data_IF_816899817092
#
_entry.id   IF_816899817092
#
_cell.length_a   1.000
_cell.length_b   1.000
_cell.length_c   1.000
_cell.angle_alpha   90.00
_cell.angle_beta   90.00
_cell.angle_gamma   90.00
#
_symmetry.space_group_name_H-M   'P 1'
#
loop_
_entity.id
_entity.type
_entity.pdbx_description
1 polymer ?
#
# COMPACT_ATOMS: atom_id res chain seq x y z
N UNK A 1 12.83 -12.29 3.56
CA UNK A 1 11.76 -12.54 2.98
C UNK A 1 10.40 -11.64 3.76
N UNK A 2 9.71 -10.38 3.47
CA UNK A 2 8.59 -10.50 4.10
C UNK A 2 7.29 -10.99 3.19
N UNK A 3 6.38 -11.47 3.67
CA UNK A 3 4.75 -12.14 2.69
C UNK A 3 3.88 -11.13 3.44
N UNK A 4 2.95 -10.59 2.14
CA UNK A 4 2.12 -9.68 2.46
C UNK A 4 0.78 -10.30 1.44
N UNK A 5 -0.31 -9.95 2.36
CA UNK A 5 -1.42 -10.33 1.24
C UNK A 5 -2.37 -8.95 1.00
N UNK A 6 -3.40 -9.34 0.32
CA UNK A 6 -3.89 -7.58 -0.70
C UNK A 6 -5.42 -8.50 -0.39
N UNK A 7 -6.35 -6.74 0.23
CA UNK A 7 -7.41 -6.93 -0.30
C UNK A 7 -8.36 -7.37 -0.98
N UNK A 8 -7.78 -6.37 -2.60
CA UNK A 8 -8.19 -6.27 -4.29
C UNK A 8 -9.38 -7.47 -4.35
N UNK A 9 -10.05 -7.27 -4.86
CA UNK A 9 -11.40 -7.94 -5.57
C UNK A 9 -12.28 -8.81 -3.65
N UNK A 10 -11.75 -8.98 -2.87
CA UNK A 10 -12.06 -9.48 -1.31
C UNK A 10 -13.43 -8.56 -0.76
N UNK A 11 -14.30 -9.66 -0.94
CA UNK A 11 -15.69 -9.42 0.23
C UNK A 11 -14.97 -8.47 1.77
N UNK A 12 -15.50 -7.72 1.63
CA UNK A 12 -15.01 -6.58 3.19
C UNK A 12 -15.29 -7.70 4.44
N UNK A 13 -16.25 -8.20 4.32
CA UNK A 13 -16.64 -9.53 5.49
C UNK A 13 -15.40 -10.25 5.36
N UNK A 14 -14.98 -10.97 4.40
CA UNK A 14 -13.89 -11.91 4.13
C UNK A 14 -12.65 -11.23 4.59
N UNK A 15 -12.06 -9.90 4.18
CA UNK A 15 -11.05 -9.29 4.84
C UNK A 15 -11.03 -9.20 6.13
N UNK A 16 -12.34 -9.05 7.13
CA UNK A 16 -12.13 -9.36 8.61
C UNK A 16 -11.99 -10.88 8.82
N UNK A 17 -12.15 -11.79 7.94
CA UNK A 17 -11.96 -13.56 8.81
C UNK A 17 -10.41 -13.35 8.41
N UNK A 18 -9.92 -13.33 6.90
CA UNK A 18 -8.67 -13.62 6.37
C UNK A 18 -7.94 -12.65 6.95
N UNK A 19 -7.84 -11.53 7.77
CA UNK A 19 -6.46 -10.83 8.62
C UNK A 19 -6.26 -11.57 10.24
N UNK A 20 -7.30 -11.72 10.93
CA UNK A 20 -7.03 -12.92 12.02
C UNK A 20 -5.88 -14.39 11.02
N UNK A 21 -6.32 -14.94 10.33
CA UNK A 21 -5.74 -16.03 9.84
C UNK A 21 -4.20 -16.51 9.54
N UNK A 22 -4.15 -14.96 8.43
CA UNK A 22 -3.15 -14.04 8.16
C UNK A 22 -1.88 -14.36 9.30
N UNK A 23 -2.57 -12.97 9.85
CA UNK A 23 -1.91 -12.67 11.66
C UNK A 23 -1.43 -14.69 12.51
N UNK A 24 -2.08 -15.32 12.56
CA UNK A 24 -1.90 -16.63 13.18
C UNK A 24 -1.22 -17.74 12.47
N UNK A 25 -0.79 -17.87 11.34
CA UNK A 25 -0.30 -18.30 9.70
C UNK A 25 1.36 -17.57 10.13
N UNK A 26 1.54 -15.90 10.67
CA UNK A 26 2.81 -15.85 10.23
C UNK A 26 3.15 -15.11 9.37
N UNK A 27 2.14 -14.51 8.35
CA UNK A 27 2.54 -13.28 7.70
C UNK A 27 2.57 -12.16 7.98
N UNK A 28 3.58 -10.67 7.22
CA UNK A 28 3.78 -9.91 8.07
C UNK A 28 2.65 -8.81 7.39
N UNK A 29 2.08 -8.76 6.78
CA UNK A 29 1.06 -7.36 6.91
C UNK A 29 0.28 -8.03 5.39
N UNK A 30 -0.69 -7.02 5.21
CA UNK A 30 -1.98 -6.85 4.46
C UNK A 30 -2.23 -5.83 4.12
N UNK A 31 -2.15 -5.32 2.61
CA UNK A 31 -2.63 -4.10 2.18
C UNK A 31 -3.92 -3.83 1.73
N UNK A 32 -4.42 -2.72 1.74
CA UNK A 32 -6.01 -2.08 1.29
C UNK A 32 -5.64 -1.56 -0.01
N UNK A 33 -6.70 -2.01 -1.13
CA UNK A 33 -6.71 -1.61 -2.09
C UNK A 33 -7.78 -0.04 -2.46
N UNK A 34 -7.66 0.99 -2.48
CA UNK A 34 -8.01 2.25 -2.57
C UNK A 34 -9.02 2.66 -4.09
N UNK A 35 -10.65 2.92 -4.00
CA UNK A 35 -11.23 3.64 -4.61
C UNK A 35 -12.66 4.07 -4.21
N UNK A 36 -12.63 5.31 -4.87
CA UNK A 36 -14.16 5.76 -3.83
C UNK A 36 -15.28 5.41 -4.28
N UNK A 37 -15.04 5.83 -5.77
CA UNK A 37 -16.45 5.75 -6.47
C UNK A 37 -15.78 4.97 -7.74
N UNK A 38 -17.14 4.31 -8.68
CA UNK A 38 -17.09 3.67 -9.73
C UNK A 38 -18.23 4.77 -10.54
N UNK A 39 -17.50 5.29 -11.83
CA UNK A 39 -18.55 6.11 -12.55
C UNK A 39 -19.29 5.57 -13.68
N UNK A 40 -20.23 6.39 -13.92
CA UNK A 40 -21.30 5.17 -14.71
C UNK A 40 -20.52 5.42 -15.94
N UNK A 41 -19.59 6.91 -16.41
CA UNK A 41 -18.98 7.03 -17.18
C UNK A 41 -17.99 7.28 -17.35
N UNK A 42 -16.77 6.57 -17.07
CA UNK A 42 -15.58 6.70 -17.14
C UNK A 42 -14.68 7.02 -18.33
N UNK A 43 -13.90 7.77 -18.57
CA UNK A 43 -12.88 8.44 -19.58
C UNK A 43 -11.90 8.30 -19.48
N UNK A 44 -10.98 7.76 -17.93
CA UNK A 44 -9.57 7.89 -17.39
C UNK A 44 -9.55 6.48 -17.92
N UNK A 45 -8.22 6.22 -18.98
CA UNK A 45 -8.31 4.89 -19.22
C UNK A 45 -7.19 4.35 -17.87
N UNK A 46 -7.90 2.63 -17.69
CA UNK A 46 -6.90 2.40 -16.70
C UNK A 46 -5.49 1.90 -17.17
N UNK A 47 -4.61 2.39 -16.14
CA UNK A 47 -3.23 2.27 -17.02
C UNK A 47 -2.53 0.88 -17.06
N UNK A 48 -2.85 -0.47 -15.83
CA UNK A 48 -2.49 -1.30 -15.99
C UNK A 48 -3.51 -2.75 -16.78
N UNK A 49 -3.58 -2.23 -17.84
CA UNK A 49 -4.80 -2.80 -18.98
C UNK A 49 -4.90 -2.06 -20.59
N UNK A 50 -4.64 -2.96 -21.24
CA UNK A 50 -4.42 -2.62 -22.75
C UNK A 50 -5.91 -2.34 -23.26
N UNK A 51 -6.33 -2.27 -22.69
CA UNK A 51 -8.20 -2.02 -23.46
C UNK A 51 -8.44 -0.62 -22.36
N UNK A 52 -7.74 0.07 -21.89
CA UNK A 52 -7.80 1.15 -21.31
C UNK A 52 -9.16 0.59 -20.12
N UNK A 53 -10.02 -0.11 -19.97
CA UNK A 53 -11.05 -0.90 -18.66
C UNK A 53 -10.28 -1.48 -17.53
N UNK A 54 -10.71 -0.76 -16.40
CA UNK A 54 -10.20 -1.58 -15.28
C UNK A 54 -10.84 -2.88 -14.94
N UNK A 55 -10.14 -3.99 -14.81
CA UNK A 55 -10.93 -5.36 -14.60
C UNK A 55 -11.63 -5.74 -13.49
N UNK A 56 -11.90 -4.85 -12.99
CA UNK A 56 -13.64 -4.85 -12.05
C UNK A 56 -14.66 -4.34 -12.71
N UNK A 57 -15.82 -4.67 -12.02
CA UNK A 57 -17.32 -3.90 -12.69
C UNK A 57 -17.62 -2.80 -11.21
N UNK A 58 -18.55 -2.23 -11.73
CA UNK A 58 -19.23 -1.58 -10.47
C UNK A 58 -19.57 -1.90 -9.20
N UNK A 59 -20.27 -3.20 -9.57
CA UNK A 59 -20.22 -3.85 -8.18
C UNK A 59 -19.36 -4.57 -7.53
N UNK A 60 -18.35 -3.97 -7.85
CA UNK A 60 -17.05 -4.80 -7.10
C UNK A 60 -17.23 -3.68 -5.91
N UNK A 61 -16.90 -4.20 -4.50
CA UNK A 61 -16.77 -3.25 -3.04
C UNK A 61 -15.39 -2.97 -2.95
N UNK A 62 -14.78 -1.82 -2.81
CA UNK A 62 -13.80 -0.91 -2.49
C UNK A 62 -14.51 -0.38 -1.58
N UNK A 63 -14.23 -0.73 0.19
CA UNK A 63 -14.64 -0.31 1.20
C UNK A 63 -13.38 0.99 1.19
N UNK A 64 -13.71 2.29 2.09
CA UNK A 64 -12.45 2.71 2.95
C UNK A 64 -11.33 1.84 3.47
N UNK A 65 -10.77 2.27 3.32
CA UNK A 65 -9.03 1.73 3.14
C UNK A 65 -9.08 1.78 4.66
N UNK A 66 -8.87 3.33 5.21
CA UNK A 66 -8.45 3.11 6.65
C UNK A 66 -9.51 2.63 7.56
N UNK A 67 -10.86 2.56 7.61
CA UNK A 67 -11.98 1.73 8.04
C UNK A 67 -12.08 0.43 8.24
N UNK A 68 -11.51 0.35 7.18
CA UNK A 68 -10.92 -1.89 7.41
C UNK A 68 -9.96 -1.96 7.73
N UNK A 69 -8.86 -0.96 7.81
CA UNK A 69 -7.26 -1.44 8.31
C UNK A 69 -7.61 -1.18 10.11
N UNK A 70 -8.80 -0.48 10.14
CA UNK A 70 -9.29 0.38 12.04
C UNK A 70 -9.39 -1.29 12.48
N UNK A 71 -10.37 -1.63 11.66
CA UNK A 71 -11.10 -3.12 12.08
C UNK A 71 -10.11 -4.56 11.86
N UNK A 72 -9.63 -4.33 10.65
CA UNK A 72 -8.60 -5.34 11.14
C UNK A 72 -7.22 -5.71 11.97
N UNK A 73 -7.12 -4.25 12.38
CA UNK A 73 -5.85 -3.87 13.08
C UNK A 73 -6.57 -4.27 14.44
N UNK A 74 -7.47 -3.97 15.08
CA UNK A 74 -8.12 -4.36 16.08
C UNK A 74 -8.26 -6.42 16.78
N UNK A 75 -8.59 -6.85 15.04
CA UNK A 75 -8.83 -8.06 15.43
C UNK A 75 -7.25 -8.89 15.48
N UNK A 76 -6.07 -7.85 15.20
CA UNK A 76 -5.09 -9.21 14.89
C UNK A 76 -4.01 -7.85 15.86
N UNK A 77 -3.07 -8.98 16.25
CA UNK A 77 -1.83 -8.85 17.16
C UNK A 77 -0.39 -8.03 16.68
N UNK A 78 0.23 -8.78 15.74
CA UNK A 78 1.21 -8.83 15.01
C UNK A 78 1.35 -8.22 13.07
N UNK A 79 0.18 -8.58 13.02
CA UNK A 79 0.11 -8.20 11.47
C UNK A 79 0.04 -7.08 10.80
N UNK A 80 0.38 -5.98 10.10
CA UNK A 80 1.23 -4.92 9.57
C UNK A 80 0.01 -4.34 8.57
N UNK A 81 -0.11 -3.39 8.85
CA UNK A 81 -1.07 -2.95 7.16
C UNK A 81 -0.71 -1.75 6.66
N UNK A 82 -0.86 -1.97 5.08
CA UNK A 82 -1.00 -0.57 4.45
C UNK A 82 -1.79 -0.46 3.27
N UNK A 83 -1.66 0.58 2.59
CA UNK A 83 -2.31 0.73 0.98
C UNK A 83 -1.72 0.24 0.49
N UNK A 84 -2.17 -0.38 -1.03
CA UNK A 84 -1.41 -0.55 -2.35
C UNK A 84 -2.67 -0.59 -3.70
N UNK A 85 -2.22 1.18 -3.81
CA UNK A 85 -2.56 2.20 -2.85
C UNK A 85 -3.30 3.37 -2.38
N UNK A 86 -3.04 3.91 -1.28
CA UNK A 86 -4.13 5.44 -1.01
C UNK A 86 -3.99 6.42 -1.58
N UNK A 87 -4.98 6.63 -2.58
CA UNK A 87 -5.09 7.91 -3.47
C UNK A 87 -4.96 9.29 -2.95
N UNK A 88 -4.01 9.08 -1.52
CA UNK A 88 -4.00 10.63 -0.75
C UNK A 88 -4.43 12.06 -1.33
N UNK A 89 -3.64 12.44 -2.69
CA UNK A 89 -3.92 13.47 -2.96
C UNK A 89 -5.43 13.63 -3.79
N UNK A 90 -5.97 12.92 -3.94
CA UNK A 90 -7.77 12.81 -3.62
C UNK A 90 -8.49 13.38 -2.59
N UNK A 91 -7.71 13.54 -1.65
CA UNK A 91 -8.74 13.98 0.14
C UNK A 91 -7.73 15.18 0.78
N UNK A 92 -8.68 15.78 1.33
CA UNK A 92 -7.98 16.82 2.18
C UNK A 92 -6.88 16.67 3.14
N UNK A 93 -5.88 16.99 3.26
CA UNK A 93 -4.69 17.14 3.51
C UNK A 93 -4.85 16.57 5.40
N UNK A 94 -5.70 16.69 6.14
CA UNK A 94 -5.96 16.86 7.41
C UNK A 94 -6.74 15.48 7.74
N UNK A 95 -7.74 15.67 6.63
CA UNK A 95 -8.60 14.34 6.36
C UNK A 95 -7.44 12.87 6.20
N UNK A 96 -6.51 12.73 5.32
CA UNK A 96 -5.57 11.67 5.70
C UNK A 96 -4.46 11.91 6.78
N UNK A 97 -4.29 12.91 7.40
CA UNK A 97 -3.46 13.05 8.62
C UNK A 97 -4.03 12.37 9.79
N UNK A 98 -4.45 12.73 10.09
CA UNK A 98 -6.42 12.56 10.87
C UNK A 98 -6.36 10.50 10.96
N UNK A 99 -6.60 10.18 10.04
CA UNK A 99 -7.03 8.80 9.53
C UNK A 99 -6.35 8.08 9.79
N UNK A 100 -4.59 8.16 9.23
CA UNK A 100 -3.95 7.69 9.18
C UNK A 100 -3.52 7.39 10.56
N UNK A 101 -3.15 8.63 11.79
CA UNK A 101 -2.74 8.67 12.94
C UNK A 101 -3.68 8.12 13.82
N UNK A 102 -5.06 7.73 13.70
CA UNK A 102 -6.18 6.93 14.26
C UNK A 102 -5.87 5.61 14.16
N UNK A 103 -5.50 4.93 12.89
CA UNK A 103 -5.07 3.53 12.83
C UNK A 103 -3.38 3.31 13.14
N UNK A 104 -2.84 4.10 13.25
CA UNK A 104 -1.61 4.13 14.01
C UNK A 104 -1.67 3.78 15.22
N UNK A 105 -2.60 4.45 16.22
CA UNK A 105 -3.21 3.92 17.55
C UNK A 105 -3.73 2.71 17.68
N UNK A 106 -4.80 2.31 17.12
CA UNK A 106 -5.75 1.90 16.74
C UNK A 106 -4.39 0.26 16.81
N UNK A 107 -3.57 -0.11 15.97
CA UNK A 107 -2.80 -0.78 15.30
C UNK A 107 -1.49 -0.86 16.34
N UNK A 108 -1.12 0.11 16.98
CA UNK A 108 -0.05 0.20 17.78
C UNK A 108 0.89 0.57 17.33
N UNK A 109 1.17 0.87 16.10
CA UNK A 109 2.39 1.46 15.12
C UNK A 109 2.34 0.74 13.92
N UNK A 110 1.24 -0.60 13.99
CA UNK A 110 1.48 -1.42 13.15
C UNK A 110 0.80 -1.06 11.59
N UNK A 111 0.91 0.45 11.18
CA UNK A 111 0.15 0.66 10.18
C UNK A 111 1.56 1.67 9.12
N UNK A 112 1.51 1.20 8.01
CA UNK A 112 2.45 2.13 7.12
C UNK A 112 1.45 2.91 6.03
N UNK A 113 1.96 3.85 5.24
CA UNK A 113 1.13 4.92 4.14
C UNK A 113 1.31 4.55 2.86
N UNK A 114 0.73 3.88 2.19
CA UNK A 114 1.35 3.30 0.93
C UNK A 114 0.36 4.29 -0.03
N UNK A 115 1.36 5.36 -0.87
CA UNK A 115 0.40 6.56 -1.29
C UNK A 115 1.01 6.91 -2.92
N UNK A 116 -0.20 7.05 -3.21
CA UNK A 116 -0.29 7.31 -5.42
C UNK A 116 -0.47 8.30 -5.37
N UNK A 117 -0.65 8.61 -6.85
CA UNK A 117 -1.46 10.02 -7.36
C UNK A 117 -2.47 9.45 -7.49
N UNK A 118 -2.92 8.23 -8.07
CA UNK A 118 -4.59 8.09 -8.74
C UNK A 118 -4.31 7.92 -9.75
N UNK A 119 -5.50 7.73 -10.79
CA UNK A 119 -5.47 7.43 -12.10
C UNK A 119 -6.57 8.02 -12.83
N UNK A 120 -7.67 7.74 -11.75
CA UNK A 120 -9.13 8.12 -12.03
C UNK A 120 -9.29 9.73 -11.80
N UNK A 121 -9.28 10.58 -13.35
CA UNK A 121 -10.03 12.26 -13.23
C UNK A 121 -11.19 12.18 -12.41
N UNK A 122 -12.09 11.23 -12.83
CA UNK A 122 -13.45 11.03 -12.35
C UNK A 122 -13.58 10.62 -10.51
N UNK A 123 -12.75 10.55 -10.19
CA UNK A 123 -12.72 10.50 -8.59
C UNK A 123 -12.43 11.93 -8.06
N UNK A 124 -11.09 12.62 -8.57
CA UNK A 124 -10.50 13.84 -7.72
C UNK A 124 -11.53 15.03 -8.77
N UNK A 125 -12.35 15.03 -9.57
CA UNK A 125 -12.98 16.20 -10.10
C UNK A 125 -14.68 16.51 -9.03
N UNK A 126 -15.32 14.82 -8.63
CA UNK A 126 -16.26 14.50 -7.48
C UNK A 126 -15.51 14.93 -6.15
N UNK A 127 -14.25 14.77 -5.95
CA UNK A 127 -13.96 15.30 -4.34
C UNK A 127 -13.52 16.55 -4.11
N UNK A 128 -14.28 17.23 -5.54
CA UNK A 128 -13.30 18.76 -5.55
C UNK A 128 -11.58 19.20 -5.65
N UNK A 129 -11.14 18.18 -6.34
CA UNK A 129 -9.80 17.90 -6.47
C UNK A 129 -8.99 18.35 -7.80
N UNK A 130 -8.31 18.85 -7.48
CA UNK A 130 -7.39 19.12 -8.98
C UNK A 130 -6.68 18.09 -9.11
N UNK A 131 -7.28 17.61 -10.60
CA UNK A 131 -6.33 16.39 -11.33
C UNK A 131 -5.09 16.59 -11.89
N UNK A 132 -4.67 17.95 -12.37
CA UNK A 132 -3.74 17.90 -13.36
C UNK A 132 -2.68 18.44 -12.27
N UNK A 133 -2.66 18.71 -10.79
CA UNK A 133 -1.73 19.11 -9.59
C UNK A 133 -1.60 17.86 -9.34
N UNK A 134 -2.27 16.85 -8.87
CA UNK A 134 -2.20 15.67 -8.12
C UNK A 134 -0.61 14.69 -7.64
N UNK A 135 0.14 15.07 -8.55
CA UNK A 135 1.51 14.64 -8.53
C UNK A 135 2.55 15.72 -7.85
N UNK A 136 2.25 17.27 -7.78
CA UNK A 136 2.71 17.81 -7.19
C UNK A 136 2.51 18.29 -5.75
N UNK A 137 1.05 18.14 -6.09
CA UNK A 137 0.42 18.06 -4.04
C UNK A 137 0.90 17.04 -3.52
N UNK A 138 0.94 15.38 -4.09
CA UNK A 138 1.69 14.59 -3.41
C UNK A 138 2.71 14.44 -2.89
N UNK A 139 3.49 15.33 -3.36
CA UNK A 139 5.01 15.71 -3.65
C UNK A 139 5.21 16.01 -1.92
N UNK A 140 4.52 17.42 -1.70
CA UNK A 140 4.35 18.42 -0.96
C UNK A 140 3.39 18.33 0.01
N UNK A 141 2.48 17.05 0.24
CA UNK A 141 1.63 16.16 1.12
C UNK A 141 2.39 15.50 2.17
N UNK A 142 3.38 14.37 1.64
CA UNK A 142 4.16 14.01 2.45
C UNK A 142 5.25 14.21 3.24
N UNK A 143 5.88 15.37 3.09
CA UNK A 143 6.32 16.27 4.24
C UNK A 143 5.69 16.55 5.10
N UNK A 144 4.12 17.62 4.64
CA UNK A 144 3.26 17.88 5.50
C UNK A 144 3.08 17.02 6.23
N UNK A 145 2.32 16.08 5.76
CA UNK A 145 1.97 13.96 6.37
C UNK A 145 3.08 14.20 7.58
N UNK A 146 4.20 13.99 7.87
CA UNK A 146 5.39 14.00 8.32
C UNK A 146 5.08 15.21 9.31
N UNK A 147 5.69 16.28 9.38
CA UNK A 147 5.21 17.21 10.16
C UNK A 147 4.36 17.08 11.03
N UNK A 148 2.91 17.32 10.76
CA UNK A 148 1.67 16.95 11.63
C UNK A 148 2.01 15.84 12.45
N UNK A 149 2.57 14.73 12.00
CA UNK A 149 2.76 13.20 12.97
C UNK A 149 3.12 13.43 14.15
N UNK A 150 4.16 14.57 14.38
CA UNK A 150 5.04 14.97 15.40
C UNK A 150 4.87 14.81 16.70
N UNK A 151 3.26 15.36 16.63
CA UNK A 151 2.80 14.91 17.86
C UNK A 151 3.35 17.01 18.35
N UNK A 152 2.34 17.60 19.89
CA UNK A 152 2.44 18.79 19.77
C UNK A 152 1.41 19.59 18.82
N UNK A 153 2.19 20.96 19.18
CA UNK A 153 2.09 22.34 18.02
C UNK A 153 2.69 22.17 16.60
N UNK A 154 2.56 22.01 15.82
CA UNK A 154 2.98 21.61 14.62
C UNK A 154 2.43 23.02 13.70
N UNK A 155 2.99 23.67 12.67
CA UNK A 155 2.41 24.37 11.58
C UNK A 155 3.42 24.03 10.17
N UNK A 156 2.94 24.07 8.83
CA UNK A 156 3.30 23.96 7.72
C UNK A 156 3.30 24.65 6.75
N UNK A 157 3.72 25.09 6.15
CA UNK A 157 3.91 26.02 4.96
C UNK A 157 4.39 25.66 3.61
N UNK A 158 3.64 25.72 2.76
CA UNK A 158 3.55 25.15 1.16
C UNK A 158 3.51 25.85 0.73
N UNK A 159 3.39 24.72 -1.07
CA UNK A 159 2.12 25.66 -2.20
C UNK A 159 1.42 25.31 -2.40
N UNK A 160 0.84 24.15 -2.02
CA UNK A 160 -0.32 23.58 -2.21
C UNK A 160 -1.53 23.36 -0.81
N UNK A 161 -0.05 23.52 0.27
CA UNK A 161 -0.69 23.55 1.70
C UNK A 161 -0.02 24.52 2.70
N UNK A 162 -1.27 24.92 3.71
CA UNK A 162 -1.10 25.92 4.63
C UNK A 162 -1.42 25.61 5.59
N UNK A 163 -1.00 24.97 6.56
CA UNK A 163 -1.55 24.57 8.11
C UNK A 163 -1.19 25.53 9.56
N UNK A 164 -2.11 26.47 9.59
CA UNK A 164 -1.55 27.42 10.65
C UNK A 164 -0.99 26.30 12.24
N UNK A 165 -0.69 26.84 13.16
CA UNK A 165 0.08 26.54 14.49
C UNK A 165 -1.42 25.37 14.95
N UNK A 166 -1.31 24.17 14.67
CA UNK A 166 -2.52 23.24 15.21
C UNK A 166 -1.72 21.98 15.88
N UNK A 167 -2.32 21.34 16.18
CA UNK A 167 -2.29 19.95 16.96
C UNK A 167 -3.09 18.88 16.62
N UNK A 168 -2.92 17.55 16.10
CA UNK A 168 -3.55 16.46 15.52
C UNK A 168 -3.32 15.64 16.88
N UNK A 169 -4.69 15.33 17.23
CA UNK A 169 -4.86 14.44 18.33
C UNK A 169 -5.74 12.96 17.83
N UNK A 170 -5.07 11.72 18.21
CA UNK A 170 -4.36 10.81 18.86
C UNK A 170 -3.34 11.47 17.24
N UNK A 171 -2.00 11.79 18.34
CA UNK A 171 -0.81 11.50 16.79
C UNK A 171 0.00 10.09 17.08
N UNK A 172 0.56 9.30 16.14
CA UNK A 172 0.88 8.11 15.96
C UNK A 172 1.96 7.54 16.71
N UNK A 173 2.09 6.46 17.62
CA UNK A 173 2.95 6.17 18.65
C UNK A 173 4.65 6.32 18.44
N UNK A 174 4.46 6.43 16.89
CA UNK A 174 5.79 6.01 16.36
C UNK A 174 6.01 6.81 15.16
N UNK A 175 7.22 7.12 14.00
CA UNK A 175 7.17 7.37 12.83
C UNK A 175 6.06 6.78 11.94
N UNK A 176 5.42 7.07 11.07
CA UNK A 176 4.56 6.23 10.57
C UNK A 176 5.60 5.78 8.70
N UNK A 177 5.95 4.92 7.76
CA UNK A 177 6.45 4.96 6.54
C UNK A 177 5.51 5.17 6.27
N UNK A 178 5.85 5.72 5.06
CA UNK A 178 5.58 6.37 3.78
C UNK A 178 5.93 5.19 2.52
N UNK A 179 5.00 4.95 1.84
CA UNK A 179 5.47 3.94 1.02
C UNK A 179 4.98 4.31 -0.34
N UNK A 180 5.65 4.73 -1.48
CA UNK A 180 5.28 5.67 -2.85
C UNK A 180 5.06 4.55 -4.00
N UNK A 181 3.58 4.31 -4.59
CA UNK A 181 3.21 3.25 -5.79
C UNK A 181 3.29 4.38 -6.90
N UNK A 182 3.63 3.30 -8.13
CA UNK A 182 3.69 4.58 -9.26
C UNK A 182 5.11 3.79 -10.01
N UNK A 183 4.91 3.58 -11.44
CA UNK A 183 6.02 2.78 -12.18
C UNK A 183 6.99 3.95 -12.54
N UNK A 184 6.21 5.15 -13.09
CA UNK A 184 6.86 6.31 -13.85
C UNK A 184 8.19 6.73 -13.37
N UNK A 185 8.92 7.56 -14.13
CA UNK A 185 10.40 7.91 -13.50
C UNK A 185 10.16 9.00 -12.53
N UNK A 186 9.10 9.97 -12.59
CA UNK A 186 8.71 10.61 -11.61
C UNK A 186 8.15 10.03 -10.11
N UNK A 187 7.32 8.77 -10.21
CA UNK A 187 6.96 8.16 -9.18
C UNK A 187 8.44 7.35 -8.13
N UNK A 188 8.82 6.82 -9.35
CA UNK A 188 10.29 6.03 -8.79
C UNK A 188 11.28 7.41 -8.20
N UNK A 189 11.11 8.13 -8.74
CA UNK A 189 12.28 9.36 -8.28
C UNK A 189 11.62 10.34 -7.09
N UNK A 190 10.32 10.13 -6.59
CA UNK A 190 9.39 10.75 -5.66
C UNK A 190 9.54 9.47 -4.03
N UNK A 191 9.66 8.14 -4.76
CA UNK A 191 9.86 7.33 -3.56
C UNK A 191 11.55 7.37 -3.17
N UNK A 192 12.61 7.33 -4.18
CA UNK A 192 13.67 7.54 -3.81
C UNK A 192 14.18 8.76 -2.87
N UNK A 193 13.10 10.18 -3.41
CA UNK A 193 13.77 10.99 -2.94
C UNK A 193 13.35 11.19 -1.25
N UNK A 194 11.85 10.94 -1.17
CA UNK A 194 11.09 11.63 -0.08
C UNK A 194 10.48 10.51 0.88
N UNK A 195 10.45 9.28 0.49
CA UNK A 195 9.72 8.03 0.67
C UNK A 195 10.77 7.06 1.94
N UNK A 196 9.93 5.65 2.52
CA UNK A 196 10.54 5.14 2.95
C UNK A 196 10.76 3.43 2.15
N UNK A 197 10.03 3.35 1.33
CA UNK A 197 9.76 2.27 0.36
C UNK A 197 8.86 2.76 -0.99
N UNK A 198 8.67 1.68 -2.07
CA UNK A 198 8.21 1.48 -2.77
C UNK A 198 6.94 0.18 -2.98
N UNK A 199 6.02 0.57 -3.59
CA UNK A 199 4.54 -0.40 -3.54
C UNK A 199 4.83 -0.66 -5.56
N UNK A 200 5.21 -1.66 -5.60
CA UNK A 200 4.97 -1.70 -7.28
C UNK A 200 4.08 -2.96 -7.43
N UNK A 201 3.67 -2.97 -8.48
CA UNK A 201 2.84 -4.09 -9.17
C UNK A 201 2.90 -5.20 -8.86
N UNK A 202 2.41 -6.01 -10.32
CA UNK A 202 2.72 -7.88 -9.99
C UNK A 202 3.62 -7.78 -11.54
N UNK A 203 4.61 -7.95 -10.96
CA UNK A 203 5.87 -8.41 -12.41
C UNK A 203 6.62 -9.66 -12.37
N UNK A 204 7.10 -10.40 -13.35
CA UNK A 204 7.78 -11.12 -13.59
C UNK A 204 9.75 -10.71 -12.76
N UNK A 205 9.84 -11.67 -12.51
CA UNK A 205 11.44 -11.46 -11.84
C UNK A 205 11.92 -10.58 -12.19
N UNK A 206 12.20 -10.81 -13.34
CA UNK A 206 13.24 -10.10 -14.21
C UNK A 206 12.92 -9.02 -14.89
N UNK A 207 11.36 -8.05 -14.98
CA UNK A 207 10.87 -6.87 -14.86
C UNK A 207 11.20 -6.26 -13.32
N UNK A 208 10.86 -6.95 -12.18
CA UNK A 208 11.13 -6.08 -11.49
C UNK A 208 12.67 -5.69 -10.72
N UNK A 209 13.90 -6.88 -11.45
CA UNK A 209 15.11 -6.43 -11.52
C UNK A 209 15.49 -4.90 -11.91
N UNK A 210 14.54 -4.90 -12.93
CA UNK A 210 14.76 -3.07 -14.03
C UNK A 210 14.37 -2.11 -12.43
N UNK A 211 13.14 -2.32 -11.70
CA UNK A 211 12.69 -1.25 -10.94
C UNK A 211 13.63 -1.12 -9.69
N UNK A 212 14.06 -2.22 -8.79
CA UNK A 212 14.52 -2.51 -7.66
C UNK A 212 16.53 -2.16 -8.39
N UNK A 213 17.21 -2.02 -9.48
CA UNK A 213 17.94 -1.46 -9.56
C UNK A 213 18.22 0.26 -10.48
N UNK A 214 17.16 0.65 -10.39
CA UNK A 214 16.70 1.95 -10.65
C UNK A 214 16.57 2.65 -9.19
N UNK A 215 15.67 2.16 -8.93
CA UNK A 215 15.29 2.64 -7.32
C UNK A 215 16.28 2.83 -6.77
N UNK A 216 17.88 1.35 -6.77
CA UNK A 216 18.94 1.74 -5.95
C UNK A 216 20.01 3.20 -6.58
N UNK A 217 19.89 3.25 -8.22
CA UNK A 217 20.32 4.47 -8.43
C UNK A 217 19.81 5.82 -7.92
N UNK A 218 18.98 5.57 -7.97
CA UNK A 218 17.97 7.22 -7.94
C UNK A 218 18.40 7.51 -6.27
N UNK A 219 18.09 6.03 -5.82
CA UNK A 219 18.52 6.30 -4.01
C UNK A 219 20.56 6.81 -3.69
N UNK A 220 21.05 6.01 -4.55
CA UNK A 220 22.24 7.49 -4.61
C UNK A 220 22.76 8.34 -4.89
N UNK A 221 21.58 8.50 -6.12
CA UNK A 221 21.72 10.11 -6.53
C UNK A 221 21.67 11.17 -5.05
N UNK A 222 20.58 10.46 -4.53
CA UNK A 222 19.89 11.39 -3.73
C UNK A 222 20.81 11.38 -2.18
N UNK A 223 21.52 10.55 -2.11
CA UNK A 223 22.53 10.09 -1.29
C UNK A 223 21.81 9.56 0.01
N UNK A 224 20.58 8.78 -0.43
CA UNK A 224 19.97 7.58 0.70
C UNK A 224 19.97 6.16 0.66
N UNK A 225 21.07 5.52 -0.05
CA UNK A 225 21.40 4.59 -0.62
C UNK A 225 21.55 3.49 0.81
N UNK A 226 22.13 4.20 1.84
CA UNK A 226 21.90 3.63 3.42
C UNK A 226 21.12 3.74 4.16
N UNK A 227 20.05 4.41 3.57
CA UNK A 227 18.79 4.55 4.83
C UNK A 227 18.19 2.83 4.01
N UNK A 228 17.22 2.52 5.16
CA UNK A 228 16.29 1.51 5.19
C UNK A 228 15.35 1.74 4.15
N UNK A 229 14.98 1.03 3.17
CA UNK A 229 14.03 1.37 2.54
C UNK A 229 12.99 0.09 1.77
N UNK A 230 11.95 -0.24 1.96
CA UNK A 230 11.03 -1.36 1.73
C UNK A 230 10.76 -1.55 -0.01
N UNK A 231 10.71 -2.31 -0.19
CA UNK A 231 10.48 -2.98 -1.65
C UNK A 231 9.17 -3.81 -1.71
N UNK A 232 8.31 -3.52 -1.78
CA UNK A 232 7.06 -4.54 -1.72
C UNK A 232 6.27 -4.47 -3.35
N UNK A 233 6.23 -5.69 -3.89
CA UNK A 233 5.17 -6.05 -4.83
C UNK A 233 5.25 -7.44 -5.12
N UNK A 234 4.14 -7.45 -6.14
CA UNK A 234 3.96 -9.19 -6.52
C UNK A 234 4.74 -9.58 -7.46
N UNK A 235 5.01 -10.83 -7.49
CA UNK A 235 5.80 -11.56 -8.36
C UNK A 235 4.64 -12.91 -9.24
N UNK A 236 4.99 -12.62 -10.49
CA UNK A 236 4.12 -13.71 -11.58
C UNK A 236 4.92 -14.89 -11.50
N UNK A 237 5.86 -14.97 -11.35
CA UNK A 237 6.27 -16.24 -10.97
C UNK A 237 6.00 -17.21 -10.28
N UNK A 238 6.13 -18.35 -10.49
CA UNK A 238 5.91 -19.62 -9.29
C UNK A 238 5.96 -19.71 -8.52
N UNK A 239 5.51 -19.60 -7.29
CA UNK A 239 5.31 -19.30 -5.94
C UNK A 239 6.58 -20.22 -5.33
N UNK A 240 7.96 -20.08 -5.44
CA UNK A 240 8.89 -20.93 -4.42
C UNK A 240 9.49 -20.32 -3.61
N UNK A 241 10.45 -20.98 -2.61
CA UNK A 241 11.26 -20.85 -1.66
C UNK A 241 12.70 -19.95 -2.70
N UNK A 242 12.67 -20.76 -3.70
CA UNK A 242 13.88 -20.43 -4.62
C UNK A 242 13.74 -19.05 -5.20
N UNK A 243 12.37 -18.78 -6.09
CA UNK A 243 12.51 -17.73 -6.63
C UNK A 243 12.43 -15.94 -5.43
N UNK A 244 11.87 -16.50 -3.83
CA UNK A 244 11.84 -15.30 -3.31
C UNK A 244 13.64 -15.22 -2.50
N UNK A 245 13.94 -16.27 -2.27
CA UNK A 245 15.94 -16.18 -2.17
C UNK A 245 16.39 -14.84 -3.16
N UNK A 246 16.23 -15.56 -4.46
CA UNK A 246 16.62 -15.07 -6.10
C UNK A 246 15.93 -13.39 -5.62
N UNK A 247 14.69 -13.26 -5.08
CA UNK A 247 14.13 -11.63 -4.97
C UNK A 247 14.74 -10.70 -4.06
N UNK A 248 14.93 -11.78 -2.53
CA UNK A 248 15.85 -10.92 -1.46
C UNK A 248 17.41 -10.43 -2.53
N UNK A 249 18.04 -11.16 -2.81
CA UNK A 249 19.01 -10.98 -3.87
C UNK A 249 18.68 -9.72 -4.68
N UNK A 250 17.81 -9.39 -5.15
CA UNK A 250 17.65 -8.07 -6.08
C UNK A 250 17.17 -7.18 -4.83
N UNK A 251 17.00 -7.25 -3.76
CA UNK A 251 16.85 -6.30 -2.76
C UNK A 251 14.95 -6.28 -2.65
N UNK A 252 14.46 -6.88 -3.17
CA UNK A 252 13.13 -6.84 -2.23
C UNK A 252 12.96 -7.37 -1.59
N UNK A 253 12.40 -6.15 -0.59
CA UNK A 253 11.93 -6.45 1.23
C UNK A 253 10.91 -7.30 1.34
N UNK A 254 9.54 -7.12 0.09
CA UNK A 254 8.12 -8.09 0.91
C UNK A 254 7.84 -8.15 -0.77
N UNK A 255 6.90 -9.47 -0.83
CA UNK A 255 6.09 -9.89 -1.64
C UNK A 255 4.86 -9.68 -1.15
N UNK A 256 3.94 -9.72 -2.23
CA UNK A 256 2.08 -9.47 -1.90
C UNK A 256 1.50 -10.72 -2.62
N UNK A 257 1.15 -11.58 -2.13
CA UNK A 257 0.20 -12.43 -2.70
C UNK A 257 -0.96 -12.73 -1.99
N UNK A 258 -1.78 -13.47 -2.58
CA UNK A 258 -3.13 -14.24 -2.21
C UNK A 258 -2.99 -15.49 -2.38
N UNK A 259 -2.79 -16.82 -1.70
CA UNK A 259 -2.92 -18.37 -2.34
C UNK A 259 -4.08 -18.15 -2.61
N UNK A 260 -4.59 -18.43 -2.02
CA UNK A 260 -6.03 -18.72 -2.29
C UNK A 260 -6.74 -18.59 -3.90
N UNK A 261 -6.09 -17.67 -4.34
CA UNK A 261 -6.16 -17.34 -5.97
C UNK A 261 -5.06 -18.40 -6.68
N UNK A 262 -3.86 -18.69 -5.82
CA UNK A 262 -2.97 -19.10 -6.65
C UNK A 262 -2.92 -20.85 -5.93
N UNK A 263 -3.30 -21.34 -5.39
CA UNK A 263 -3.88 -22.15 -4.77
C UNK A 263 -5.04 -22.79 -4.38
N UNK A 264 -6.25 -22.54 -5.19
CA UNK A 264 -7.41 -23.16 -5.04
C UNK A 264 -7.79 -23.92 -4.25
N UNK A 265 -8.81 -24.54 -3.23
CA UNK A 265 -8.67 -26.41 -3.07
C UNK A 265 -10.02 -26.45 -3.07
N UNK A 266 -10.81 -25.75 -3.57
CA UNK A 266 -12.34 -26.08 -4.32
C UNK A 266 -13.07 -26.23 -2.81
N UNK A 267 -12.71 -25.37 -1.57
CA UNK A 267 -13.70 -25.54 -0.35
C UNK A 267 -14.53 -23.77 -0.03
N UNK A 268 -15.59 -24.05 0.48
CA UNK A 268 -16.27 -23.11 0.63
C UNK A 268 -16.11 -21.98 1.55
N UNK A 269 -17.11 -21.08 2.06
CA UNK A 269 -16.88 -20.70 3.20
C UNK A 269 -15.50 -19.81 3.95
N UNK A 270 -15.24 -19.96 5.04
CA UNK A 270 -13.37 -19.58 5.41
C UNK A 270 -12.44 -20.55 5.24
N UNK A 271 -12.70 -21.92 4.98
CA UNK A 271 -11.63 -22.84 4.47
C UNK A 271 -11.02 -22.75 3.25
N UNK A 272 -11.73 -21.75 2.18
CA UNK A 272 -11.21 -21.62 1.09
C UNK A 272 -10.18 -20.61 1.18
N UNK A 273 -10.15 -19.54 2.28
CA UNK A 273 -8.70 -19.24 2.53
C UNK A 273 -7.62 -19.79 3.52
N UNK A 274 -7.95 -20.25 4.52
CA UNK A 274 -7.51 -20.96 5.58
C UNK A 274 -6.76 -22.38 5.41
N UNK A 275 -6.72 -23.11 4.32
CA UNK A 275 -6.02 -24.14 3.90
C UNK A 275 -4.94 -23.65 2.85
N UNK A 276 -4.90 -22.63 2.18
CA UNK A 276 -4.26 -21.94 1.38
C UNK A 276 -3.10 -21.07 1.77
N UNK A 277 -3.56 -20.16 3.02
CA UNK A 277 -3.15 -19.88 3.65
C UNK A 277 -1.75 -20.66 4.75
N UNK A 278 -2.39 -21.61 5.32
CA UNK A 278 -1.39 -22.57 6.55
C UNK A 278 -0.48 -23.20 5.66
N UNK A 279 -1.25 -23.91 4.47
CA UNK A 279 -0.20 -24.84 3.09
C UNK A 279 0.73 -23.39 2.71
N UNK A 280 0.57 -22.36 2.50
CA UNK A 280 1.70 -21.52 1.92
C UNK A 280 2.93 -21.04 2.83
N UNK A 281 2.29 -20.74 4.38
CA UNK A 281 3.09 -20.78 5.95
C UNK A 281 3.41 -21.78 5.73
N UNK A 282 3.24 -23.12 6.11
CA UNK A 282 4.06 -24.55 5.87
C UNK A 282 5.44 -24.69 4.80
N UNK A 283 4.38 -24.49 3.44
CA UNK A 283 5.55 -24.68 2.26
C UNK A 283 6.70 -23.77 1.93
N UNK A 284 6.49 -22.70 2.25
CA UNK A 284 7.07 -20.96 2.12
C UNK A 284 7.80 -20.63 2.79
N UNK A 285 6.72 -19.76 3.86
CA UNK A 285 7.00 -18.64 4.85
C UNK A 285 8.19 -19.60 5.85
N UNK A 286 7.73 -21.10 6.77
CA UNK A 286 8.96 -22.04 7.30
C UNK A 286 10.30 -21.89 6.86
N UNK A 287 10.27 -22.09 5.23
CA UNK A 287 11.39 -22.63 4.95
C UNK A 287 12.28 -20.87 4.41
N UNK A 288 12.12 -20.09 4.33
CA UNK A 288 12.65 -18.52 4.48
C UNK A 288 12.78 -18.08 5.79
N UNK A 289 12.52 -18.81 6.93
CA UNK A 289 13.31 -18.23 8.17
C UNK A 289 14.25 -18.75 8.57
#
# INVERSE_FOLDING_TARGET
MQFWSGTAFMDTADALTVAPLLDEAGYHGMVASDHMIYPRELSSPYPDSSTGKPPWSPETGWPDSWVLIGAMAALTRRLRFSNAIYVAPARPLLEVAKQVATAAVISGGRVALGVGVGWMREEFELLGQDFDTRGKRLDEMIPALRELWRGGWVSFEGHYYSVPEMMIEPHPPAPVPILCGGESETALRRAARTCDGWIGYAYTLERAAGYTARLGQLRREYGREHEPFDIILALLDPPTPDLYKRAEDLGITAVMLAPWLSMPNGATGVDRFRGPIEDFAETVIAKMR
#
